data_IF_550109444086
#
_entry.id   IF_550109444086
#
_cell.length_a   1.000
_cell.length_b   1.000
_cell.length_c   1.000
_cell.angle_alpha   90.00
_cell.angle_beta   90.00
_cell.angle_gamma   90.00
#
_symmetry.space_group_name_H-M   'P 1'
#
loop_
_entity.id
_entity.type
_entity.pdbx_description
1 polymer ?
#
# COMPACT_ATOMS: atom_id res chain seq x y z
N UNK A 1 25.25 -21.44 -6.25
CA UNK A 1 25.41 -20.44 -5.63
C UNK A 1 24.54 -19.19 -5.95
N UNK A 2 23.53 -18.52 -5.74
CA UNK A 2 22.49 -17.68 -5.73
C UNK A 2 22.86 -16.13 -5.20
N UNK A 3 23.86 -15.17 -5.81
CA UNK A 3 24.10 -14.11 -4.96
C UNK A 3 22.37 -12.90 -4.53
N UNK A 4 22.37 -12.69 -3.33
CA UNK A 4 21.55 -11.95 -2.66
C UNK A 4 21.74 -10.55 -3.63
N UNK A 5 20.44 -10.29 -4.34
CA UNK A 5 20.46 -8.40 -4.28
C UNK A 5 20.69 -7.36 -3.47
N UNK A 6 21.35 -6.59 -3.30
CA UNK A 6 21.13 -5.41 -2.56
C UNK A 6 20.08 -4.43 -2.71
N UNK A 7 19.76 -4.24 -2.09
CA UNK A 7 19.11 -2.89 -2.53
C UNK A 7 17.34 -2.17 -2.30
N UNK A 8 16.92 -2.77 -1.76
CA UNK A 8 14.81 -2.99 -1.34
C UNK A 8 15.13 -1.72 -0.04
N UNK A 9 16.24 -1.42 0.46
CA UNK A 9 16.11 -0.13 1.76
C UNK A 9 16.22 1.51 1.65
N UNK A 10 16.11 1.46 0.18
CA UNK A 10 16.37 2.86 -0.55
C UNK A 10 15.49 3.72 -1.46
N UNK A 11 13.86 2.83 -0.97
CA UNK A 11 12.44 3.66 -1.19
C UNK A 11 11.97 4.55 -0.55
N UNK A 12 12.20 4.78 0.42
CA UNK A 12 11.87 5.36 1.59
C UNK A 12 12.02 6.83 1.59
N UNK A 13 13.04 7.33 0.58
CA UNK A 13 13.05 8.83 0.35
C UNK A 13 12.33 9.67 -0.67
N UNK A 14 11.54 9.28 -1.53
CA UNK A 14 11.31 9.88 -2.62
C UNK A 14 9.90 10.28 -3.28
N UNK A 15 9.27 9.17 -2.39
CA UNK A 15 7.31 9.49 -2.70
C UNK A 15 7.08 10.26 -1.40
N UNK A 16 6.84 11.45 -1.31
CA UNK A 16 6.12 12.48 -0.96
C UNK A 16 4.72 11.88 -1.64
N UNK A 17 3.85 11.57 -0.71
CA UNK A 17 2.69 10.68 -0.84
C UNK A 17 1.51 12.06 -1.86
N UNK A 18 1.48 11.31 -3.30
CA UNK A 18 0.56 11.59 -3.96
C UNK A 18 -1.23 10.98 -2.87
N UNK A 19 -1.66 12.39 -2.26
CA UNK A 19 -2.63 12.42 -1.96
C UNK A 19 -4.12 11.79 -2.68
N UNK A 20 -4.62 10.42 -2.00
CA UNK A 20 -5.96 10.49 -2.34
C UNK A 20 -6.67 11.92 -2.10
N UNK A 21 -7.41 11.80 -3.53
CA UNK A 21 -8.02 13.59 -3.22
C UNK A 21 -8.63 13.50 -2.31
N UNK A 22 -8.56 14.90 -1.11
CA UNK A 22 -9.86 15.00 0.34
C UNK A 22 -11.08 14.49 -0.14
N UNK A 23 -11.84 14.71 -1.61
CA UNK A 23 -12.74 14.93 -2.09
C UNK A 23 -13.84 13.33 -1.73
N UNK A 24 -12.74 12.57 -1.64
CA UNK A 24 -13.74 11.08 -1.64
C UNK A 24 -14.30 11.03 -0.28
N UNK A 25 -13.73 11.27 0.75
CA UNK A 25 -13.54 11.09 2.10
C UNK A 25 -14.88 11.74 2.76
N UNK A 26 -14.56 13.03 2.33
CA UNK A 26 -15.14 14.23 2.20
C UNK A 26 -16.84 13.41 2.06
N UNK A 27 -17.42 13.00 0.71
CA UNK A 27 -18.45 12.38 0.66
C UNK A 27 -19.11 11.60 1.73
N UNK A 28 -18.47 11.24 2.31
CA UNK A 28 -18.95 10.09 3.35
C UNK A 28 -19.24 10.53 4.51
N UNK A 29 -19.30 11.58 4.72
CA UNK A 29 -19.21 12.84 5.99
C UNK A 29 -17.99 12.68 7.17
N UNK A 30 -16.94 12.06 6.42
CA UNK A 30 -15.85 11.96 7.48
C UNK A 30 -14.67 13.00 6.91
N UNK A 31 -14.15 13.32 7.87
CA UNK A 31 -12.39 14.65 7.53
C UNK A 31 -11.56 13.37 7.19
N UNK A 32 -10.63 13.66 6.10
CA UNK A 32 -9.87 12.70 5.53
C UNK A 32 -8.39 12.99 6.20
N UNK A 33 -8.32 14.13 6.92
CA UNK A 33 -7.10 14.53 7.63
C UNK A 33 -7.21 13.86 9.04
N UNK A 34 -8.67 14.15 9.67
CA UNK A 34 -8.68 13.17 11.28
C UNK A 34 -8.58 11.68 10.92
N UNK A 35 -9.50 11.78 10.04
CA UNK A 35 -8.77 9.90 9.88
C UNK A 35 -7.56 9.45 9.53
N UNK A 36 -6.54 9.77 8.92
CA UNK A 36 -5.02 9.88 8.93
C UNK A 36 -4.67 9.96 10.09
N UNK A 37 -4.75 11.09 10.83
CA UNK A 37 -4.78 11.46 11.98
C UNK A 37 -4.65 10.49 13.25
N UNK A 38 -5.86 10.30 13.41
CA UNK A 38 -6.41 8.90 14.20
C UNK A 38 -5.64 7.48 14.03
N UNK A 39 -5.63 7.42 12.65
CA UNK A 39 -4.75 6.19 12.30
C UNK A 39 -3.70 6.10 12.51
N UNK A 40 -2.58 7.55 12.16
CA UNK A 40 -0.98 7.59 12.42
C UNK A 40 -0.87 7.36 13.98
N UNK A 41 -1.64 8.14 14.78
CA UNK A 41 -1.72 8.14 16.27
C UNK A 41 -1.72 6.78 16.63
N UNK A 42 -2.88 6.12 16.34
CA UNK A 42 -3.09 4.49 16.36
C UNK A 42 -1.92 3.62 16.25
N UNK A 43 -1.30 3.56 15.05
CA UNK A 43 -0.32 2.73 14.60
C UNK A 43 0.80 3.39 15.69
N UNK A 44 1.62 4.90 15.41
CA UNK A 44 2.46 4.84 16.87
C UNK A 44 2.82 4.51 17.85
N UNK A 45 1.08 4.39 18.63
CA UNK A 45 0.96 3.96 19.93
C UNK A 45 1.23 2.65 20.03
N UNK A 46 0.52 1.45 18.62
CA UNK A 46 1.19 0.23 19.39
C UNK A 46 2.72 0.00 18.68
N UNK A 47 2.94 0.78 17.81
CA UNK A 47 4.27 0.43 17.17
C UNK A 47 5.60 0.27 18.95
N UNK A 48 6.17 -0.62 18.58
CA UNK A 48 7.12 -1.06 20.03
C UNK A 48 6.31 -1.83 21.22
N UNK A 49 5.31 -1.78 20.94
CA UNK A 49 4.84 -2.98 22.19
C UNK A 49 4.52 -3.85 21.56
N UNK A 50 4.40 -4.90 22.83
CA UNK A 50 4.19 -6.50 22.34
C UNK A 50 2.82 -6.91 21.85
N UNK A 51 2.57 -7.71 20.55
CA UNK A 51 1.68 -8.40 20.31
C UNK A 51 0.51 -8.58 20.89
N UNK A 52 1.22 -9.51 22.35
CA UNK A 52 0.37 -10.20 23.36
C UNK A 52 -0.25 -8.77 23.96
N UNK A 53 0.23 -7.68 23.92
CA UNK A 53 -0.19 -6.40 24.91
C UNK A 53 -1.38 -5.78 23.65
N UNK A 54 -1.42 -6.07 23.03
CA UNK A 54 -2.28 -5.22 21.57
C UNK A 54 -3.50 -6.39 21.46
N UNK A 55 -2.99 -7.95 21.82
CA UNK A 55 -4.53 -8.26 21.81
C UNK A 55 -4.98 -8.06 22.85
N UNK A 56 -4.37 -8.68 24.50
CA UNK A 56 -4.76 -7.51 25.21
C UNK A 56 -5.90 -6.74 25.56
N UNK A 57 -5.23 -5.69 24.75
CA UNK A 57 -5.87 -4.15 24.44
C UNK A 57 -7.36 -4.34 23.49
N UNK A 58 -6.67 -5.29 22.31
CA UNK A 58 -8.42 -5.48 21.23
C UNK A 58 -9.27 -5.90 22.44
N UNK A 59 -9.52 -7.12 22.96
CA UNK A 59 -9.73 -8.54 23.31
C UNK A 59 -11.14 -7.26 24.89
N UNK A 60 -9.88 -5.95 25.67
CA UNK A 60 -10.64 -5.77 26.83
C UNK A 60 -10.55 -4.26 26.90
N UNK A 61 -10.28 -3.65 25.95
CA UNK A 61 -9.74 -2.29 26.04
C UNK A 61 -9.04 -1.19 27.43
N UNK A 62 -8.84 -2.38 28.43
CA UNK A 62 -8.23 -1.86 29.08
C UNK A 62 -6.69 -1.32 28.93
N UNK A 63 -6.51 -0.62 29.31
CA UNK A 63 -4.50 0.03 29.20
C UNK A 63 -4.44 0.36 28.13
N UNK A 64 -5.19 0.42 27.27
CA UNK A 64 -5.14 0.56 25.55
C UNK A 64 -4.79 2.16 25.51
N UNK A 65 -3.96 2.96 24.54
CA UNK A 65 -4.17 4.11 24.40
C UNK A 65 -4.85 4.60 24.27
N UNK A 66 -5.68 6.08 24.58
CA UNK A 66 -6.46 6.56 24.48
C UNK A 66 -7.70 6.51 22.98
N UNK A 67 -6.24 7.06 21.95
CA UNK A 67 -7.14 7.08 20.44
C UNK A 67 -7.71 5.17 20.61
N UNK A 68 -7.02 4.72 20.78
CA UNK A 68 -7.85 3.26 20.92
C UNK A 68 -9.03 2.87 21.68
N UNK A 69 -8.53 3.33 22.76
CA UNK A 69 -9.68 3.00 24.27
C UNK A 69 -11.17 2.85 23.27
N UNK A 70 -11.55 4.30 23.07
CA UNK A 70 -12.86 5.04 22.54
C UNK A 70 -13.47 3.64 21.71
N UNK A 71 -12.38 3.65 20.64
CA UNK A 71 -12.87 2.39 19.27
C UNK A 71 -13.46 1.30 19.90
N UNK A 72 -12.52 0.55 20.72
CA UNK A 72 -12.34 -0.72 21.22
C UNK A 72 -13.64 -0.73 21.91
N UNK A 73 -13.71 -0.30 22.87
CA UNK A 73 -15.30 0.20 23.92
C UNK A 73 -16.12 0.16 23.25
N UNK A 74 -16.68 1.16 22.07
CA UNK A 74 -17.56 1.53 21.15
C UNK A 74 -17.48 -0.12 20.13
N UNK A 75 -16.58 -1.01 20.16
CA UNK A 75 -17.07 -2.43 19.33
C UNK A 75 -17.67 -3.21 20.21
N UNK A 76 -17.05 -2.88 21.61
CA UNK A 76 -18.41 -3.96 22.44
C UNK A 76 -19.57 -3.98 23.00
N UNK A 77 -20.12 -2.09 22.49
CA UNK A 77 -21.31 -1.96 22.38
C UNK A 77 -22.68 -3.13 21.39
N UNK A 78 -23.75 -3.60 21.99
CA UNK A 78 -24.68 -4.24 21.32
C UNK A 78 -24.58 -3.11 19.77
N UNK A 79 -24.80 -2.07 19.89
CA UNK A 79 -24.83 -1.06 18.58
C UNK A 79 -23.70 -1.05 17.43
N UNK A 80 -22.65 -2.21 17.97
CA UNK A 80 -21.66 -1.80 17.18
C UNK A 80 -22.25 -2.69 15.81
N UNK A 81 -21.32 -2.36 14.48
CA UNK A 81 -21.70 -2.54 13.36
C UNK A 81 -20.44 -3.47 12.97
N UNK A 82 -20.01 -4.88 12.65
CA UNK A 82 -18.90 -5.25 11.76
C UNK A 82 -19.16 -4.69 10.40
N UNK A 83 -17.80 -4.26 9.98
CA UNK A 83 -17.39 -3.92 8.87
C UNK A 83 -15.68 -4.69 8.35
N UNK A 84 -15.95 -4.65 7.05
CA UNK A 84 -14.65 -4.94 6.32
C UNK A 84 -13.19 -3.97 6.95
N UNK A 85 -13.50 -3.55 6.76
CA UNK A 85 -13.01 -2.07 7.34
C UNK A 85 -12.23 -1.97 9.39
N UNK A 86 -13.09 -2.41 10.00
CA UNK A 86 -12.76 -2.72 11.28
C UNK A 86 -12.09 -4.08 11.00
N UNK A 87 -11.82 -4.78 10.43
CA UNK A 87 -10.90 -6.22 10.65
C UNK A 87 -9.77 -5.90 9.75
N UNK A 88 -9.86 -5.02 8.87
CA UNK A 88 -8.41 -4.82 8.25
C UNK A 88 -7.74 -3.67 8.99
N UNK A 89 -8.48 -2.93 10.30
CA UNK A 89 -7.82 -1.68 11.28
C UNK A 89 -7.13 -2.72 12.33
N UNK A 90 -8.03 -3.81 12.53
CA UNK A 90 -7.53 -4.87 13.49
C UNK A 90 -6.24 -5.54 13.16
N UNK A 91 -5.98 -5.84 11.89
CA UNK A 91 -5.17 -6.39 11.57
C UNK A 91 -3.62 -5.53 11.51
N UNK A 92 -3.99 -4.50 10.84
CA UNK A 92 -3.11 -3.08 11.16
C UNK A 92 -2.38 -2.70 11.93
N UNK A 93 -3.22 -2.99 12.88
CA UNK A 93 -2.93 -2.92 14.35
C UNK A 93 -1.99 -3.58 15.21
N UNK A 94 -1.90 -5.13 14.91
CA UNK A 94 -1.31 -5.79 15.20
C UNK A 94 0.05 -6.70 14.65
N UNK A 95 0.07 -6.12 13.43
CA UNK A 95 0.98 -5.83 11.96
C UNK A 95 1.93 -4.49 12.63
N UNK A 96 1.61 -3.76 13.29
CA UNK A 96 2.40 -2.30 13.30
C UNK A 96 2.87 -2.70 15.11
N UNK A 97 2.48 -3.88 15.70
CA UNK A 97 3.37 -4.30 16.83
C UNK A 97 4.37 -5.47 16.78
N UNK A 98 5.36 -5.23 17.50
CA UNK A 98 6.59 -6.06 17.84
C UNK A 98 6.13 -7.54 17.93
N UNK A 99 6.78 -8.70 17.20
CA UNK A 99 6.49 -10.01 17.53
C UNK A 99 5.75 -10.79 16.20
N UNK A 100 4.83 -10.03 15.59
CA UNK A 100 4.29 -10.48 14.47
C UNK A 100 5.44 -10.26 13.16
N UNK A 101 6.02 -11.36 12.54
CA UNK A 101 6.36 -11.27 10.85
C UNK A 101 5.05 -11.39 10.21
N UNK A 102 5.33 -10.07 9.89
CA UNK A 102 4.18 -9.61 8.34
C UNK A 102 4.72 -9.91 6.82
N UNK A 103 5.16 -10.57 6.89
CA UNK A 103 5.93 -11.29 5.66
C UNK A 103 6.40 -12.51 5.44
N UNK A 104 5.45 -13.25 6.71
CA UNK A 104 5.20 -14.31 6.96
C UNK A 104 3.47 -14.52 6.80
N UNK A 105 3.29 -15.13 6.18
CA UNK A 105 1.51 -15.30 5.36
C UNK A 105 0.89 -16.01 6.55
N UNK A 106 1.24 -17.33 6.98
CA UNK A 106 0.86 -17.73 8.13
C UNK A 106 1.23 -17.24 9.47
N UNK A 107 2.34 -16.91 9.79
CA UNK A 107 1.73 -15.66 10.85
C UNK A 107 0.75 -14.95 11.44
N UNK A 108 1.01 -13.55 10.08
CA UNK A 108 -0.09 -13.29 9.99
C UNK A 108 -1.47 -13.62 10.06
N UNK A 109 -1.77 -14.86 9.60
CA UNK A 109 -3.26 -15.24 9.10
C UNK A 109 -3.31 -16.10 11.17
N UNK A 110 -2.27 -16.45 11.80
CA UNK A 110 -2.29 -17.15 12.84
C UNK A 110 -2.74 -15.67 14.00
N UNK A 111 -2.16 -14.63 13.77
CA UNK A 111 -2.32 -12.95 14.60
C UNK A 111 -3.91 -12.77 14.19
N UNK A 112 -4.44 -12.96 13.21
CA UNK A 112 -5.83 -12.69 12.56
C UNK A 112 -6.92 -13.77 13.33
N UNK A 113 -6.59 -14.84 13.59
CA UNK A 113 -7.52 -15.51 13.69
C UNK A 113 -7.56 -15.64 15.44
N UNK A 114 -6.22 -15.38 16.33
CA UNK A 114 -6.25 -14.67 17.70
C UNK A 114 -6.90 -13.78 18.31
N UNK A 115 -7.23 -12.71 17.22
CA UNK A 115 -7.12 -11.13 17.67
C UNK A 115 -8.59 -11.49 17.07
N UNK A 116 -9.22 -11.69 16.59
CA UNK A 116 -11.22 -12.26 16.22
C UNK A 116 -11.47 -12.64 16.68
N UNK A 117 -10.78 -14.12 17.49
CA UNK A 117 -11.45 -14.99 18.87
C UNK A 117 -11.44 -13.92 19.74
N UNK A 118 -10.51 -13.41 20.50
CA UNK A 118 -10.28 -12.31 21.29
C UNK A 118 -11.59 -11.20 21.66
N UNK A 119 -12.01 -10.66 20.16
CA UNK A 119 -12.86 -9.88 19.92
C UNK A 119 -14.34 -10.71 20.33
N UNK A 120 -14.35 -11.84 19.93
CA UNK A 120 -15.65 -12.49 20.17
C UNK A 120 -16.33 -12.34 18.59
N UNK A 121 -15.58 -11.87 17.64
CA UNK A 121 -16.00 -11.45 16.48
C UNK A 121 -16.19 -12.95 15.71
N UNK A 122 -17.45 -13.24 14.49
CA UNK A 122 -17.33 -14.56 13.71
C UNK A 122 -16.07 -14.84 12.80
N UNK A 123 -14.77 -15.53 13.59
CA UNK A 123 -13.77 -16.14 12.78
C UNK A 123 -14.26 -16.24 11.12
N UNK A 124 -14.98 -16.96 10.49
CA UNK A 124 -15.08 -17.28 9.34
C UNK A 124 -15.51 -16.26 8.59
N UNK A 125 -16.08 -15.45 8.93
CA UNK A 125 -16.45 -13.84 8.14
C UNK A 125 -15.54 -12.76 7.98
N UNK A 126 -14.22 -13.26 9.16
CA UNK A 126 -13.30 -12.04 9.43
C UNK A 126 -12.33 -13.03 8.48
N UNK A 127 -12.04 -13.91 8.16
CA UNK A 127 -11.21 -15.02 7.40
C UNK A 127 -11.77 -14.75 5.87
N UNK A 128 -12.43 -14.68 5.33
CA UNK A 128 -13.23 -14.90 4.39
C UNK A 128 -12.87 -12.78 3.64
N UNK A 129 -13.11 -12.50 4.46
CA UNK A 129 -13.37 -10.33 4.64
C UNK A 129 -11.67 -10.51 4.13
N UNK A 130 -10.37 -10.70 5.17
CA UNK A 130 -9.13 -10.58 4.86
C UNK A 130 -8.84 -11.37 3.73
N UNK A 131 -9.14 -12.83 3.25
CA UNK A 131 -8.60 -12.76 2.69
C UNK A 131 -9.14 -12.55 0.83
N UNK A 132 -10.13 -11.89 0.68
CA UNK A 132 -10.50 -11.36 -0.25
C UNK A 132 -9.87 -9.58 -0.47
N UNK A 133 -9.60 -8.86 0.67
CA UNK A 133 -8.25 -8.27 0.87
C UNK A 133 -7.20 -8.60 0.23
N UNK A 134 -6.62 -9.41 0.66
CA UNK A 134 -5.40 -9.91 0.06
C UNK A 134 -5.47 -9.88 -1.22
N UNK A 135 -5.67 -11.00 -1.90
CA UNK A 135 -6.39 -11.04 -3.18
C UNK A 135 -6.31 -9.87 -3.93
N UNK A 136 -7.03 -9.02 -3.25
CA UNK A 136 -7.29 -7.43 -4.39
C UNK A 136 -6.09 -6.71 -3.99
N UNK A 137 -5.17 -6.76 -3.03
CA UNK A 137 -3.98 -6.07 -2.93
C UNK A 137 -2.86 -7.00 -3.92
N UNK A 138 -3.26 -8.45 -3.84
CA UNK A 138 -1.98 -8.99 -5.26
C UNK A 138 -2.51 -8.48 -6.28
N UNK A 139 -3.52 -8.08 -7.00
CA UNK A 139 -4.15 -7.51 -8.13
C UNK A 139 -4.10 -6.44 -8.73
N UNK A 140 -4.40 -5.87 -7.24
CA UNK A 140 -3.59 -4.14 -7.81
C UNK A 140 -1.99 -4.12 -7.35
N UNK A 141 -1.30 -4.84 -7.24
CA UNK A 141 -0.27 -4.60 -7.10
C UNK A 141 0.72 -5.49 -8.57
N UNK A 142 0.03 -6.21 -9.34
CA UNK A 142 -0.12 -6.80 -10.29
C UNK A 142 0.03 -5.57 -11.69
N UNK A 143 -1.25 -5.27 -11.51
CA UNK A 143 -1.90 -3.94 -12.06
C UNK A 143 -0.90 -3.08 -12.42
N UNK A 144 -0.04 -2.50 -11.07
CA UNK A 144 0.61 -1.31 -11.04
C UNK A 144 2.13 -1.78 -11.75
N UNK A 145 2.82 -3.30 -11.55
CA UNK A 145 3.83 -3.19 -12.30
C UNK A 145 3.50 -3.67 -13.70
N UNK A 146 2.37 -3.74 -14.40
CA UNK A 146 2.17 -3.81 -16.22
C UNK A 146 1.94 -2.17 -16.63
N UNK A 147 1.59 -1.56 -15.35
CA UNK A 147 1.39 -0.08 -15.80
C UNK A 147 2.69 1.06 -16.00
N UNK A 148 3.67 0.70 -14.96
CA UNK A 148 5.08 0.40 -15.28
C UNK A 148 5.85 0.33 -16.22
N UNK A 149 5.93 -1.08 -16.41
CA UNK A 149 6.40 -1.47 -17.53
C UNK A 149 5.60 -0.68 -18.85
N UNK A 150 4.24 -0.79 -18.86
CA UNK A 150 4.01 0.00 -19.98
C UNK A 150 4.16 1.71 -20.46
N UNK A 151 4.57 2.37 -19.08
CA UNK A 151 5.16 3.75 -18.70
C UNK A 151 6.05 3.64 -19.45
N UNK A 152 6.92 3.14 -19.05
CA UNK A 152 8.47 2.39 -19.21
C UNK A 152 9.21 2.52 -20.74
N UNK A 153 7.62 1.29 -21.60
CA UNK A 153 7.98 1.46 -22.64
C UNK A 153 7.43 2.39 -23.54
N UNK A 154 6.34 3.12 -23.15
CA UNK A 154 6.12 4.44 -24.13
C UNK A 154 7.30 5.72 -23.98
N UNK A 155 7.85 5.54 -23.34
CA UNK A 155 9.17 6.70 -22.41
C UNK A 155 10.35 6.36 -23.88
N UNK A 156 10.73 5.23 -23.67
CA UNK A 156 11.84 4.39 -24.50
C UNK A 156 11.23 4.49 -25.98
N UNK A 157 9.91 4.16 -26.57
CA UNK A 157 9.15 4.58 -28.06
C UNK A 157 9.79 5.92 -28.16
N UNK A 158 8.84 6.71 -27.37
CA UNK A 158 9.63 8.40 -27.63
C UNK A 158 11.29 9.08 -27.78
N UNK A 159 11.93 8.29 -26.79
CA UNK A 159 12.97 8.56 -27.02
C UNK A 159 13.76 8.29 -28.16
N UNK A 160 13.45 6.83 -28.58
CA UNK A 160 13.82 6.76 -30.15
C UNK A 160 13.27 7.18 -31.19
N UNK A 161 12.06 7.92 -31.47
CA UNK A 161 11.20 8.72 -32.40
C UNK A 161 11.99 10.16 -32.47
N UNK A 162 12.34 10.41 -31.27
CA UNK A 162 12.95 11.77 -31.10
C UNK A 162 14.52 12.08 -31.43
N UNK A 163 15.37 10.51 -31.48
CA UNK A 163 16.52 10.51 -31.61
C UNK A 163 16.66 9.85 -33.31
N UNK A 164 15.62 9.47 -33.70
CA UNK A 164 15.26 9.00 -35.27
C UNK A 164 15.12 10.56 -36.14
N UNK A 165 14.44 11.20 -35.76
CA UNK A 165 13.90 12.93 -35.97
C UNK A 165 15.05 13.77 -35.83
N UNK A 166 16.21 13.28 -35.25
CA UNK A 166 17.08 13.96 -34.81
C UNK A 166 18.23 13.51 -35.67
N UNK A 167 18.72 12.19 -36.25
CA UNK A 167 19.21 11.71 -37.20
C UNK A 167 18.95 11.95 -38.58
N UNK A 168 17.54 12.32 -38.95
CA UNK A 168 17.61 12.70 -40.52
C UNK A 168 17.35 13.89 -41.00
N UNK A 169 17.89 14.96 -39.75
CA UNK A 169 18.26 16.39 -40.47
C UNK A 169 19.31 16.38 -40.78
N UNK A 170 20.55 15.55 -41.06
CA UNK A 170 21.73 16.05 -41.27
C UNK A 170 21.90 15.16 -42.86
N UNK A 171 21.73 14.51 -43.23
CA UNK A 171 22.15 13.49 -44.09
C UNK A 171 20.81 14.37 -45.83
N UNK A 172 20.26 15.97 -45.14
CA UNK A 172 19.19 16.43 -46.42
C UNK A 172 20.35 17.49 -47.40
N UNK A 173 21.58 17.82 -47.11
CA UNK A 173 22.15 19.11 -47.83
C UNK A 173 23.18 18.64 -48.47
N UNK A 174 22.93 18.03 -49.58
CA UNK A 174 24.37 17.39 -50.83
C UNK A 174 23.80 16.72 -51.59
N UNK A 175 23.15 17.40 -52.69
CA UNK A 175 23.03 17.06 -53.86
C UNK A 175 22.54 17.66 -54.70
N UNK A 176 23.66 18.07 -55.75
CA UNK A 176 23.10 19.10 -56.62
C UNK A 176 24.83 20.13 -57.19
N UNK A 177 25.52 19.97 -57.51
CA UNK A 177 26.04 21.01 -59.08
C UNK A 177 27.63 19.57 -59.19
N UNK A 178 27.71 19.62 -60.44
CA UNK A 178 27.42 19.66 -61.82
C UNK A 178 28.03 18.79 -62.77
N UNK A 179 27.92 17.63 -63.60
CA UNK A 179 28.07 17.22 -64.87
C UNK A 179 28.27 18.32 -65.56
N UNK A 180 29.23 17.84 -66.58
CA UNK A 180 29.15 18.69 -68.45
C UNK A 180 30.49 19.86 -68.18
N UNK A 181 31.52 19.53 -69.47
CA UNK A 181 31.71 18.80 -69.90
C UNK A 181 33.46 19.10 -70.73
N UNK A 182 33.35 18.29 -71.46
CA UNK A 182 34.93 17.89 -72.69
C UNK A 182 35.26 19.55 -73.38
N UNK A 183 36.28 19.89 -73.05
CA UNK A 183 37.39 19.84 -73.93
C UNK A 183 38.48 20.69 -73.48
#
# INVERSE_FOLDING_TARGET
MHRPLPGLRQLHGGLQAHSPPARTVAATGLDGEDVRRLSNEARNATAGQSSELVKVWVASASGAPAVLAEALEAAKTESFHYSRLFAVGLITLIESAEGVDTDDAEAAAKAAKELTTAMGLAGERVDKDLSLYRSNLEKMAMSLEVMEEAVAAERRKRERQEAEARGTGADGDSVGSAEQGED
#
